data_IF_971993874788
#
_entry.id   IF_971993874788
#
_cell.length_a   1.000
_cell.length_b   1.000
_cell.length_c   1.000
_cell.angle_alpha   90.00
_cell.angle_beta   90.00
_cell.angle_gamma   90.00
#
_symmetry.space_group_name_H-M   'P 1'
#
loop_
_entity.id
_entity.type
_entity.pdbx_description
1 polymer ?
#
# COMPACT_ATOMS: atom_id res chain seq x y z
N UNK A 1 22.02 -11.12 -3.22
CA UNK A 1 22.81 -10.96 -2.24
C UNK A 1 24.21 -11.32 -2.04
N UNK A 2 24.29 -13.03 -2.38
CA UNK A 2 25.27 -13.62 -2.31
C UNK A 2 26.36 -12.74 -3.66
N UNK A 3 25.86 -12.41 -4.96
CA UNK A 3 26.09 -12.18 -6.19
C UNK A 3 27.08 -10.78 -6.35
N UNK A 4 26.50 -9.96 -5.47
CA UNK A 4 26.37 -8.63 -4.78
C UNK A 4 27.79 -8.37 -4.14
N UNK A 5 27.81 -9.16 -3.44
CA UNK A 5 29.63 -9.40 -2.14
C UNK A 5 30.19 -9.64 -2.56
N UNK A 6 30.31 -10.72 -3.43
CA UNK A 6 31.46 -11.58 -4.34
C UNK A 6 32.05 -10.59 -5.50
N UNK A 7 30.50 -9.78 -6.24
CA UNK A 7 31.34 -8.54 -6.81
C UNK A 7 32.49 -6.77 -6.80
N UNK A 8 32.66 -7.06 -5.64
CA UNK A 8 33.03 -5.90 -5.00
C UNK A 8 34.13 -6.20 -4.69
N UNK A 9 35.79 -5.63 -5.17
CA UNK A 9 37.08 -6.08 -4.26
C UNK A 9 37.35 -5.37 -3.34
N UNK A 10 36.52 -5.30 -2.33
CA UNK A 10 36.42 -5.29 -1.06
C UNK A 10 35.87 -6.60 -0.39
N UNK A 11 36.39 -7.52 -0.76
CA UNK A 11 36.30 -8.70 0.24
C UNK A 11 37.20 -9.74 0.19
N UNK A 12 38.32 -8.70 0.69
CA UNK A 12 39.84 -9.82 0.85
C UNK A 12 39.35 -10.07 2.23
N UNK A 13 39.63 -11.23 2.73
CA UNK A 13 39.62 -11.74 4.42
C UNK A 13 40.69 -10.62 5.05
N UNK A 14 40.07 -9.85 6.24
CA UNK A 14 40.92 -9.31 7.30
C UNK A 14 40.58 -7.66 6.91
N UNK A 15 40.01 -7.20 6.08
CA UNK A 15 39.55 -5.53 5.90
C UNK A 15 38.83 -5.26 7.04
N UNK A 16 38.43 -4.65 7.75
CA UNK A 16 37.88 -3.95 9.11
C UNK A 16 36.56 -2.72 7.66
N UNK A 17 35.05 -3.53 7.54
CA UNK A 17 34.65 -2.65 6.54
C UNK A 17 33.95 -1.69 8.21
N UNK A 18 34.55 -0.18 7.46
CA UNK A 18 33.83 0.78 8.24
C UNK A 18 32.95 1.63 7.28
N UNK A 19 32.23 1.09 7.68
CA UNK A 19 30.90 2.53 7.41
C UNK A 19 31.05 3.46 7.47
N UNK A 20 31.44 4.35 6.48
CA UNK A 20 31.83 5.81 6.79
C UNK A 20 30.77 6.74 5.84
N UNK A 21 29.80 7.55 7.13
CA UNK A 21 28.61 8.39 6.86
C UNK A 21 27.34 8.50 7.51
N UNK A 22 26.67 9.32 7.57
CA UNK A 22 25.31 9.29 7.98
C UNK A 22 24.46 8.27 7.46
N UNK A 23 24.08 7.10 8.27
CA UNK A 23 23.45 5.82 8.01
C UNK A 23 22.20 6.83 7.58
N UNK A 24 21.17 7.53 7.05
CA UNK A 24 20.08 7.16 7.04
C UNK A 24 19.56 5.98 7.74
N UNK A 25 18.34 5.93 8.43
CA UNK A 25 17.74 5.44 9.38
C UNK A 25 17.58 3.58 8.40
N UNK A 26 17.26 4.06 6.99
CA UNK A 26 16.29 2.66 6.14
C UNK A 26 17.53 2.31 5.79
N UNK A 27 19.09 2.97 5.03
CA UNK A 27 20.13 1.81 5.13
C UNK A 27 20.94 0.91 6.47
N UNK A 28 20.27 1.43 7.57
CA UNK A 28 20.82 0.87 8.66
C UNK A 28 19.90 -0.15 8.92
N UNK A 29 18.77 -0.17 8.67
CA UNK A 29 17.77 -1.55 8.81
C UNK A 29 17.79 -2.35 7.64
N UNK A 30 18.04 -1.80 6.53
CA UNK A 30 18.35 -3.36 5.56
C UNK A 30 19.52 -3.97 5.90
N UNK A 31 20.92 -3.10 6.33
CA UNK A 31 22.21 -3.88 6.84
C UNK A 31 21.63 -5.03 7.86
N UNK A 32 20.96 -4.48 8.89
CA UNK A 32 20.39 -5.31 9.89
C UNK A 32 19.82 -6.83 9.48
N UNK A 33 19.20 -6.26 8.45
CA UNK A 33 17.98 -7.45 8.25
C UNK A 33 19.35 -8.43 6.97
N UNK A 34 20.09 -7.92 5.89
CA UNK A 34 21.13 -8.85 5.21
C UNK A 34 21.84 -9.36 6.75
N UNK A 35 22.43 -8.93 7.72
CA UNK A 35 23.40 -9.89 8.63
C UNK A 35 22.54 -10.97 9.45
N UNK A 36 21.30 -10.36 9.89
CA UNK A 36 20.91 -11.49 10.20
C UNK A 36 20.27 -12.62 9.45
N UNK A 37 20.19 -12.29 8.05
CA UNK A 37 19.75 -13.27 7.14
C UNK A 37 21.18 -14.38 6.63
N UNK A 38 22.37 -14.14 7.01
CA UNK A 38 23.32 -14.78 6.81
C UNK A 38 23.91 -15.32 8.58
N UNK A 39 22.95 -14.99 9.25
CA UNK A 39 23.21 -15.50 10.79
C UNK A 39 24.43 -14.59 11.56
N UNK A 40 24.70 -13.58 11.11
CA UNK A 40 25.45 -12.72 11.67
C UNK A 40 25.02 -11.98 12.25
N UNK A 41 25.60 -11.71 13.94
CA UNK A 41 24.61 -10.55 14.92
C UNK A 41 25.29 -9.23 14.03
N UNK A 42 24.25 -8.47 13.91
CA UNK A 42 24.55 -6.81 13.58
C UNK A 42 25.15 -5.97 15.02
N UNK A 43 24.79 -6.79 15.77
CA UNK A 43 25.41 -6.09 17.12
C UNK A 43 27.40 -6.94 17.38
N UNK A 44 27.69 -7.63 16.57
CA UNK A 44 28.89 -8.27 17.09
C UNK A 44 30.05 -6.80 16.48
N UNK A 45 31.28 -7.00 17.13
CA UNK A 45 32.15 -6.01 17.70
C UNK A 45 32.72 -5.90 15.92
N UNK A 46 32.68 -6.45 15.45
CA UNK A 46 33.16 -5.96 13.86
C UNK A 46 32.33 -4.78 12.95
N UNK A 47 31.17 -4.80 13.60
CA UNK A 47 30.09 -3.79 12.86
C UNK A 47 30.39 -2.28 13.92
N UNK A 48 30.77 -2.34 15.23
CA UNK A 48 30.66 -1.16 16.30
C UNK A 48 31.72 -0.37 16.17
N UNK A 49 31.22 0.86 15.97
CA UNK A 49 32.53 1.60 16.18
C UNK A 49 32.08 3.09 17.47
N UNK A 50 30.90 3.49 17.15
CA UNK A 50 30.50 4.71 18.03
C UNK A 50 29.31 3.80 18.78
N UNK A 51 28.49 3.18 18.19
CA UNK A 51 27.53 1.97 18.70
C UNK A 51 26.96 1.18 17.73
N UNK A 52 26.69 -0.28 18.40
CA UNK A 52 26.26 -1.77 17.49
C UNK A 52 25.39 -0.56 16.60
N UNK A 53 25.04 -2.03 15.58
CA UNK A 53 24.02 -1.23 14.55
C UNK A 53 22.59 -1.31 15.24
N UNK A 54 22.21 -1.99 16.17
CA UNK A 54 20.88 -2.34 16.47
C UNK A 54 20.74 -0.64 17.74
N UNK A 55 21.89 -0.76 18.42
CA UNK A 55 21.93 0.65 18.58
C UNK A 55 21.76 2.15 18.17
N UNK A 56 22.67 1.77 17.20
CA UNK A 56 22.37 3.18 16.16
C UNK A 56 20.86 3.33 15.40
N UNK A 57 20.12 2.13 15.16
CA UNK A 57 18.73 2.29 15.22
C UNK A 57 17.78 2.97 15.92
N UNK A 58 17.99 2.06 17.37
CA UNK A 58 17.31 2.51 18.42
C UNK A 58 17.59 4.25 18.58
N UNK A 59 18.89 4.95 18.40
CA UNK A 59 18.88 6.36 18.45
C UNK A 59 17.91 7.12 17.72
N UNK A 60 17.12 6.63 16.97
CA UNK A 60 16.02 7.20 16.13
C UNK A 60 14.44 7.31 17.09
N UNK A 61 14.75 6.39 17.69
CA UNK A 61 13.07 6.39 18.39
C UNK A 61 12.55 7.63 18.47
N UNK A 62 11.12 7.59 18.13
CA UNK A 62 10.28 8.37 18.45
C UNK A 62 9.00 8.23 19.17
N UNK A 63 8.63 8.12 20.58
CA UNK A 63 7.16 7.83 20.94
C UNK A 63 7.32 6.55 20.47
N UNK A 64 6.34 5.74 20.31
CA UNK A 64 5.85 4.62 19.77
C UNK A 64 6.11 4.21 18.72
N UNK A 65 7.53 4.68 17.34
CA UNK A 65 7.96 4.09 16.66
C UNK A 65 9.15 4.96 16.56
N UNK A 66 9.98 5.44 15.21
CA UNK A 66 11.33 5.45 14.42
C UNK A 66 10.94 6.63 14.06
N UNK A 67 12.08 7.82 13.84
CA UNK A 67 12.03 9.03 12.71
C UNK A 67 12.76 8.74 12.24
N UNK A 68 12.54 9.49 10.97
CA UNK A 68 13.27 9.41 9.69
C UNK A 68 15.05 9.79 9.62
N UNK A 69 15.39 10.67 10.65
CA UNK A 69 16.39 11.67 11.03
C UNK A 69 16.52 11.81 12.15
N UNK A 70 17.67 12.40 12.40
CA UNK A 70 18.51 12.01 13.94
C UNK A 70 18.26 13.55 14.20
N UNK A 71 18.38 14.80 13.53
CA UNK A 71 18.33 15.76 14.13
C UNK A 71 16.48 16.25 14.35
N UNK A 72 15.53 15.35 13.52
CA UNK A 72 14.16 16.06 13.62
C UNK A 72 13.74 14.32 14.21
N UNK A 73 13.44 14.04 15.37
CA UNK A 73 13.22 12.82 16.29
C UNK A 73 11.41 12.85 15.89
N UNK A 74 10.87 12.76 15.01
CA UNK A 74 9.48 12.98 14.58
C UNK A 74 9.07 11.55 14.17
N UNK A 75 8.02 10.77 14.76
CA UNK A 75 7.56 9.73 13.92
C UNK A 75 7.29 10.34 12.54
N UNK A 76 7.89 8.68 11.96
CA UNK A 76 7.82 8.10 10.57
C UNK A 76 7.27 6.94 10.06
N UNK A 77 6.39 6.65 9.40
CA UNK A 77 6.08 5.16 9.43
C UNK A 77 6.68 4.23 8.73
N UNK A 78 7.13 5.00 7.77
CA UNK A 78 8.20 4.13 7.04
C UNK A 78 9.68 4.12 7.36
N UNK A 79 10.13 4.88 8.39
CA UNK A 79 10.97 4.46 9.20
C UNK A 79 10.99 3.61 10.17
N UNK A 80 9.67 3.62 10.99
CA UNK A 80 9.19 2.43 12.02
C UNK A 80 9.07 1.29 11.14
N UNK A 81 7.98 1.28 10.22
CA UNK A 81 7.94 -0.39 9.52
C UNK A 81 9.81 -0.92 8.79
N UNK A 82 10.50 -0.10 9.04
CA UNK A 82 11.77 -0.32 8.38
C UNK A 82 12.45 -0.83 9.86
N UNK A 83 12.32 0.16 10.76
CA UNK A 83 12.84 -0.46 12.23
C UNK A 83 12.12 -1.73 12.46
N UNK A 84 10.88 -2.15 12.47
CA UNK A 84 10.44 -3.57 12.88
C UNK A 84 10.87 -4.51 12.02
N UNK A 85 11.32 -4.00 10.98
CA UNK A 85 11.18 -5.34 9.84
C UNK A 85 12.62 -5.97 10.34
N UNK A 86 13.73 -4.67 10.59
CA UNK A 86 14.92 -4.90 11.15
C UNK A 86 14.84 -5.91 12.56
N UNK A 87 14.59 -5.13 13.35
CA UNK A 87 14.11 -5.42 14.48
C UNK A 87 13.56 -7.12 14.72
N UNK A 88 12.68 -7.20 13.97
CA UNK A 88 12.24 -8.87 13.74
C UNK A 88 13.02 -9.95 12.84
N UNK A 89 13.86 -9.66 12.09
CA UNK A 89 14.97 -10.15 11.28
C UNK A 89 15.84 -10.85 12.69
N UNK A 90 16.12 -9.61 13.45
CA UNK A 90 17.18 -10.07 14.67
C UNK A 90 16.45 -10.94 15.36
N UNK A 91 15.41 -10.91 16.26
CA UNK A 91 14.71 -11.37 17.02
C UNK A 91 14.62 -12.99 16.13
N UNK A 92 14.18 -13.10 15.03
CA UNK A 92 13.95 -14.68 14.50
C UNK A 92 15.27 -15.06 14.10
N UNK A 93 16.79 -14.53 13.65
CA UNK A 93 17.71 -15.14 13.94
C UNK A 93 18.56 -15.29 15.37
N UNK A 94 18.16 -14.54 16.28
CA UNK A 94 18.05 -15.33 17.77
C UNK A 94 17.76 -15.91 18.34
N UNK A 95 16.03 -16.19 17.75
CA UNK A 95 15.38 -17.19 18.52
C UNK A 95 15.95 -18.87 17.62
N UNK A 96 16.48 -18.59 16.53
CA UNK A 96 16.67 -20.27 15.71
C UNK A 96 15.39 -20.30 14.84
N UNK A 97 14.29 -19.14 14.60
CA UNK A 97 13.59 -19.21 13.03
C UNK A 97 14.33 -19.18 12.01
N UNK A 98 13.05 -19.14 10.79
CA UNK A 98 13.36 -19.31 9.37
C UNK A 98 14.16 -17.36 9.24
N UNK A 99 14.36 -17.20 8.34
CA UNK A 99 14.62 -15.77 7.97
C UNK A 99 13.49 -14.55 7.87
N UNK A 100 13.56 -13.88 7.86
CA UNK A 100 12.68 -12.70 7.68
C UNK A 100 11.23 -13.29 6.85
N UNK A 101 11.54 -13.70 5.37
CA UNK A 101 10.88 -13.96 4.35
C UNK A 101 10.60 -14.96 3.89
N UNK A 102 11.23 -16.28 5.37
CA UNK A 102 10.74 -17.64 4.67
C UNK A 102 9.83 -17.96 6.02
N UNK A 103 8.08 -17.91 5.97
CA UNK A 103 7.18 -17.94 6.79
C UNK A 103 6.77 -19.11 6.98
N UNK A 104 7.90 -20.63 6.44
CA UNK A 104 7.45 -21.92 6.29
C UNK A 104 6.76 -22.36 8.00
N UNK A 105 7.90 -21.37 9.22
CA UNK A 105 7.93 -21.87 10.20
C UNK A 105 6.86 -21.15 11.16
N UNK A 106 5.73 -20.34 10.27
CA UNK A 106 5.04 -19.57 10.94
C UNK A 106 3.35 -20.25 10.93
N UNK A 107 2.92 -20.56 11.95
CA UNK A 107 1.13 -20.64 12.18
C UNK A 107 0.59 -19.27 11.76
N UNK A 108 -0.14 -19.22 10.59
CA UNK A 108 -0.93 -18.05 10.20
C UNK A 108 -1.92 -17.97 11.40
N UNK A 109 -1.83 -17.20 12.09
CA UNK A 109 -2.87 -16.18 12.94
C UNK A 109 -4.45 -16.78 12.30
N UNK A 110 -5.22 -17.79 12.51
CA UNK A 110 -6.36 -17.95 11.50
C UNK A 110 -7.32 -17.20 12.57
N UNK A 111 -7.16 -16.78 13.50
CA UNK A 111 -8.50 -16.00 14.76
C UNK A 111 -8.83 -14.98 13.81
N UNK A 112 -10.51 -14.83 13.78
CA UNK A 112 -11.16 -14.05 12.46
C UNK A 112 -11.08 -12.70 13.47
N UNK A 113 -10.41 -12.07 12.22
CA UNK A 113 -10.29 -10.06 12.99
C UNK A 113 -11.67 -9.69 13.56
N UNK A 114 -11.38 -9.00 14.86
CA UNK A 114 -11.92 -9.47 16.32
C UNK A 114 -13.53 -8.44 16.01
N UNK A 115 -13.55 -7.69 15.05
CA UNK A 115 -14.87 -7.33 14.69
C UNK A 115 -15.11 -7.03 13.08
N UNK A 116 -15.72 -7.18 12.24
CA UNK A 116 -16.22 -6.11 10.82
C UNK A 116 -16.97 -4.87 10.77
N UNK A 117 -17.17 -4.69 12.27
CA UNK A 117 -17.86 -3.35 12.62
C UNK A 117 -17.49 -1.86 11.62
N UNK A 118 -16.12 -1.73 11.46
CA UNK A 118 -15.27 -0.99 10.71
C UNK A 118 -14.68 0.46 11.89
N UNK A 119 -14.15 1.60 11.14
CA UNK A 119 -13.90 2.30 11.82
C UNK A 119 -14.68 3.24 12.84
N UNK A 120 -14.47 3.63 13.87
CA UNK A 120 -15.64 5.03 14.77
C UNK A 120 -15.78 6.20 13.32
N UNK A 121 -16.81 6.36 13.38
CA UNK A 121 -17.22 7.50 12.36
C UNK A 121 -17.41 7.16 11.07
N UNK A 122 -17.16 5.70 10.47
CA UNK A 122 -17.83 5.44 9.43
C UNK A 122 -19.43 5.09 9.15
N UNK A 123 -19.21 6.29 7.82
CA UNK A 123 -21.20 6.32 7.01
C UNK A 123 -21.54 4.63 7.07
N UNK A 124 -22.84 5.24 7.77
CA UNK A 124 -23.77 4.03 7.83
C UNK A 124 -24.15 3.61 6.66
N UNK A 125 -23.92 4.70 5.49
CA UNK A 125 -24.40 3.93 3.69
C UNK A 125 -23.39 2.34 3.65
N UNK A 126 -21.83 2.45 4.17
CA UNK A 126 -20.84 1.59 3.99
C UNK A 126 -21.18 0.30 4.60
N UNK A 127 -21.31 -0.45 3.42
CA UNK A 127 -22.09 -2.05 4.15
C UNK A 127 -21.24 -2.95 2.97
N UNK A 128 -20.19 -3.25 3.30
CA UNK A 128 -19.20 -4.38 2.52
C UNK A 128 -19.50 -5.60 2.17
N UNK A 129 -19.61 -6.16 1.10
CA UNK A 129 -20.32 -7.11 0.71
C UNK A 129 -19.68 -8.74 1.08
N UNK A 130 -20.59 -9.37 1.78
CA UNK A 130 -20.08 -10.36 2.44
C UNK A 130 -19.38 -11.57 1.53
N UNK A 131 -18.78 -12.47 1.41
CA UNK A 131 -17.95 -13.43 0.87
C UNK A 131 -19.71 -14.33 0.22
N UNK A 132 -19.67 -14.50 -1.20
CA UNK A 132 -20.32 -15.46 -1.85
C UNK A 132 -19.68 -17.07 -2.27
N UNK A 133 -18.27 -16.85 -2.00
CA UNK A 133 -17.84 -18.03 -2.53
C UNK A 133 -16.48 -17.86 -2.98
N UNK A 134 -15.54 -19.12 -3.12
CA UNK A 134 -14.38 -19.16 -3.36
C UNK A 134 -13.83 -18.79 -4.91
N UNK A 135 -12.93 -18.18 -5.09
CA UNK A 135 -12.88 -17.55 -6.30
C UNK A 135 -11.17 -17.65 -6.67
N UNK A 136 -10.63 -18.41 -7.61
CA UNK A 136 -9.26 -18.69 -8.17
C UNK A 136 -8.64 -17.93 -9.30
N UNK A 137 -7.74 -17.32 -9.73
CA UNK A 137 -7.35 -16.82 -10.63
C UNK A 137 -6.51 -17.51 -11.45
N UNK A 138 -6.13 -18.07 -12.90
CA UNK A 138 -5.01 -18.98 -13.30
C UNK A 138 -4.13 -18.67 -13.57
N UNK A 139 -3.97 -16.73 -14.12
CA UNK A 139 -2.77 -16.28 -14.27
C UNK A 139 -2.18 -15.42 -13.35
N UNK A 140 -2.26 -15.19 -11.98
CA UNK A 140 -1.81 -14.68 -10.89
C UNK A 140 -1.71 -15.80 -9.80
N UNK A 141 -1.58 -16.86 -9.80
CA UNK A 141 -1.65 -18.20 -8.78
C UNK A 141 -0.48 -19.34 -9.12
N UNK A 142 0.04 -19.52 -8.75
CA UNK A 142 1.08 -20.66 -8.79
C UNK A 142 2.38 -20.18 -7.78
N UNK A 143 3.66 -21.01 -8.77
CA UNK A 143 4.82 -20.76 -8.24
C UNK A 143 5.66 -19.52 -8.62
N UNK A 144 4.64 -18.79 -9.48
CA UNK A 144 5.23 -17.40 -9.45
C UNK A 144 3.64 -16.45 -9.22
N UNK A 145 3.65 -16.44 -8.17
CA UNK A 145 1.89 -15.70 -7.79
C UNK A 145 2.54 -14.25 -7.92
N UNK A 146 0.96 -13.93 -8.71
CA UNK A 146 1.46 -11.74 -8.92
C UNK A 146 1.24 -11.18 -7.25
N UNK A 147 1.81 -10.25 -6.78
CA UNK A 147 1.74 -9.91 -5.48
C UNK A 147 0.50 -9.09 -5.51
N UNK A 148 -1.13 -9.49 -6.45
CA UNK A 148 -2.29 -8.87 -6.30
C UNK A 148 -2.82 -9.82 -5.50
N UNK A 149 -2.32 -11.69 -6.03
CA UNK A 149 -3.20 -12.52 -5.62
C UNK A 149 -4.40 -12.27 -4.17
N UNK A 150 -3.72 -12.33 -3.38
CA UNK A 150 -4.25 -12.56 -1.83
C UNK A 150 -5.92 -11.32 -2.51
N UNK A 151 -5.32 -10.16 -2.45
CA UNK A 151 -6.20 -9.18 -2.77
C UNK A 151 -7.31 -9.21 -3.53
N UNK A 152 -6.96 -9.82 -4.73
CA UNK A 152 -7.90 -10.35 -6.52
C UNK A 152 -8.73 -11.13 -5.58
N UNK A 153 -8.34 -12.50 -5.13
CA UNK A 153 -9.37 -13.53 -4.68
C UNK A 153 -10.04 -12.75 -3.59
N UNK A 154 -10.05 -12.10 -2.42
CA UNK A 154 -10.31 -11.64 -1.58
C UNK A 154 -11.51 -10.75 -1.70
N UNK A 155 -11.16 -9.71 -2.82
CA UNK A 155 -12.18 -9.30 -3.21
C UNK A 155 -13.44 -9.62 -4.31
N UNK A 156 -13.10 -10.39 -5.21
CA UNK A 156 -13.50 -11.58 -6.25
C UNK A 156 -14.52 -12.01 -5.62
N UNK A 157 -14.13 -12.57 -4.16
CA UNK A 157 -15.05 -13.61 -3.36
C UNK A 157 -16.39 -13.00 -2.89
N UNK A 158 -16.16 -11.52 -2.74
CA UNK A 158 -17.30 -10.18 -2.34
C UNK A 158 -17.71 -9.91 -3.55
N UNK A 159 -17.77 -10.66 -5.01
CA UNK A 159 -18.43 -10.01 -5.81
C UNK A 159 -18.23 -8.86 -5.96
N UNK A 160 -16.76 -7.85 -5.68
CA UNK A 160 -16.37 -6.11 -5.84
C UNK A 160 -15.75 -6.30 -6.84
N UNK A 161 -14.52 -7.34 -7.51
CA UNK A 161 -13.97 -7.21 -8.70
C UNK A 161 -14.38 -8.80 -9.03
N UNK A 162 -14.49 -8.82 -10.59
CA UNK A 162 -14.88 -9.68 -11.16
C UNK A 162 -13.65 -10.22 -12.53
N UNK A 163 -13.23 -11.58 -12.68
CA UNK A 163 -12.15 -12.08 -13.17
C UNK A 163 -12.91 -11.70 -15.05
N UNK A 164 -11.98 -12.47 -15.61
CA UNK A 164 -12.48 -12.20 -17.78
C UNK A 164 -13.43 -13.84 -17.45
N UNK A 165 -14.45 -14.09 -18.49
CA UNK A 165 -15.12 -15.03 -19.14
C UNK A 165 -13.63 -16.05 -19.22
N UNK A 166 -12.43 -16.32 -19.18
CA UNK A 166 -11.44 -17.31 -19.81
C UNK A 166 -10.96 -17.54 -18.43
N UNK A 167 -11.60 -17.02 -16.98
CA UNK A 167 -11.30 -16.80 -15.28
C UNK A 167 -10.21 -16.24 -15.49
N UNK A 168 -9.02 -15.34 -16.27
CA UNK A 168 -8.04 -14.75 -15.84
C UNK A 168 -8.58 -13.55 -15.36
N UNK A 169 -7.93 -12.77 -14.31
CA UNK A 169 -7.83 -11.68 -13.58
C UNK A 169 -7.17 -10.34 -14.53
N UNK A 170 -5.97 -10.96 -15.23
CA UNK A 170 -5.12 -9.91 -15.76
C UNK A 170 -4.66 -8.24 -15.27
N UNK A 171 -3.68 -8.82 -14.27
CA UNK A 171 -3.68 -7.45 -13.10
C UNK A 171 -2.58 -6.03 -13.85
N UNK A 172 -2.42 -6.52 -15.13
CA UNK A 172 -1.60 -5.88 -15.63
C UNK A 172 -2.20 -4.61 -16.93
N UNK A 173 -3.61 -4.99 -16.77
CA UNK A 173 -4.44 -3.99 -17.67
C UNK A 173 -4.92 -2.53 -16.78
N UNK A 174 -4.99 -1.80 -17.77
CA UNK A 174 -5.39 -0.99 -17.09
C UNK A 174 -7.11 -0.84 -16.86
N UNK A 175 -7.50 0.46 -16.10
CA UNK A 175 -8.74 0.53 -16.02
C UNK A 175 -9.36 2.04 -16.43
N UNK A 176 -10.80 1.81 -17.04
CA UNK A 176 -11.38 2.80 -16.84
C UNK A 176 -11.89 3.25 -16.08
N UNK A 177 -12.09 4.97 -16.24
CA UNK A 177 -12.80 5.72 -15.33
C UNK A 177 -14.08 5.16 -14.46
N UNK A 178 -15.03 4.43 -15.76
CA UNK A 178 -16.26 4.08 -15.37
C UNK A 178 -15.80 2.58 -14.11
N UNK A 179 -15.01 1.52 -15.05
CA UNK A 179 -14.40 0.38 -13.96
C UNK A 179 -13.68 0.67 -12.73
N UNK A 180 -12.91 1.44 -12.59
CA UNK A 180 -13.29 2.04 -11.62
C UNK A 180 -14.14 2.20 -10.37
N UNK A 181 -14.90 3.44 -10.83
CA UNK A 181 -16.24 4.08 -10.65
C UNK A 181 -16.74 2.86 -9.75
N UNK A 182 -17.24 1.64 -10.55
CA UNK A 182 -17.68 0.51 -10.13
C UNK A 182 -17.03 -0.29 -9.46
N UNK A 183 -15.91 -0.64 -9.14
CA UNK A 183 -14.85 -1.27 -8.38
C UNK A 183 -15.54 -0.67 -6.82
N UNK A 184 -14.79 0.87 -6.81
CA UNK A 184 -14.86 1.27 -5.10
C UNK A 184 -16.63 1.54 -4.52
N UNK A 185 -17.71 1.57 -5.30
CA UNK A 185 -19.09 1.63 -5.04
C UNK A 185 -19.56 0.29 -4.45
N UNK A 186 -18.94 -0.94 -5.18
CA UNK A 186 -19.04 -2.42 -4.93
C UNK A 186 -18.73 -2.73 -3.64
N UNK A 187 -17.13 -2.06 -3.61
CA UNK A 187 -16.72 -2.47 -2.53
C UNK A 187 -16.98 -1.69 -1.07
N UNK A 188 -17.90 -0.75 -1.01
CA UNK A 188 -18.49 -0.25 -0.36
C UNK A 188 -20.00 0.05 -0.16
N UNK A 189 -20.34 -1.09 -0.95
CA UNK A 189 -21.45 -1.35 -1.07
C UNK A 189 -22.65 -0.31 -1.32
N UNK A 190 -22.70 0.81 -1.95
CA UNK A 190 -23.22 2.44 -1.77
C UNK A 190 -24.24 1.58 -3.10
N UNK A 191 -25.10 2.41 -3.28
CA UNK A 191 -25.96 2.62 -4.10
C UNK A 191 -27.05 4.21 -4.26
N UNK A 192 -26.89 4.33 -5.53
CA UNK A 192 -27.99 5.56 -6.39
C UNK A 192 -29.06 5.63 -6.00
N UNK A 193 -30.18 5.21 -5.31
CA UNK A 193 -31.08 5.20 -4.46
C UNK A 193 -32.23 5.89 -6.01
N UNK A 194 -31.62 4.87 -7.05
CA UNK A 194 -32.41 5.31 -8.39
C UNK A 194 -31.87 6.31 -8.78
N UNK A 195 -30.90 7.34 -8.65
CA UNK A 195 -31.16 8.57 -9.09
C UNK A 195 -30.21 8.46 -10.37
N UNK A 196 -30.06 8.69 -11.37
CA UNK A 196 -29.02 8.92 -12.52
C UNK A 196 -28.25 9.87 -12.59
N UNK A 197 -26.99 9.93 -13.29
CA UNK A 197 -26.02 10.65 -13.10
C UNK A 197 -26.70 12.03 -13.91
N UNK A 198 -25.61 12.79 -13.12
CA UNK A 198 -25.63 14.27 -13.37
C UNK A 198 -24.51 14.93 -14.87
N UNK A 199 -23.98 13.54 -15.19
CA UNK A 199 -22.72 13.87 -16.15
C UNK A 199 -23.66 13.59 -17.51
N UNK A 200 -23.40 14.35 -18.55
CA UNK A 200 -23.96 14.59 -19.89
C UNK A 200 -23.80 13.12 -20.84
N UNK A 201 -22.18 12.71 -20.37
CA UNK A 201 -21.49 11.71 -21.54
C UNK A 201 -21.68 10.38 -20.22
N UNK A 202 -22.83 10.22 -19.40
CA UNK A 202 -23.48 8.92 -18.83
C UNK A 202 -24.73 8.83 -19.50
N UNK A 203 -24.83 7.63 -20.26
CA UNK A 203 -26.10 7.30 -20.50
C UNK A 203 -26.81 6.75 -19.71
N UNK A 204 -28.14 6.52 -19.25
CA UNK A 204 -28.87 5.97 -17.88
C UNK A 204 -28.70 4.74 -18.54
N UNK A 205 -29.18 3.84 -19.69
CA UNK A 205 -28.57 3.10 -19.87
C UNK A 205 -27.60 2.02 -19.94
N UNK A 206 -26.44 3.02 -19.58
CA UNK A 206 -24.38 2.22 -19.69
C UNK A 206 -24.64 1.25 -18.57
N UNK A 207 -24.08 0.46 -18.54
CA UNK A 207 -23.83 -0.72 -17.32
C UNK A 207 -23.16 0.11 -16.10
N UNK A 208 -22.74 1.11 -16.47
CA UNK A 208 -21.96 2.10 -15.27
C UNK A 208 -22.67 3.15 -14.71
N UNK A 209 -23.98 3.10 -15.65
CA UNK A 209 -24.95 4.14 -15.14
C UNK A 209 -24.87 4.75 -13.64
N UNK A 210 -25.35 3.79 -12.76
CA UNK A 210 -25.61 3.05 -11.64
C UNK A 210 -24.56 3.17 -10.68
N UNK A 211 -22.84 3.32 -11.02
CA UNK A 211 -22.04 3.35 -9.98
C UNK A 211 -21.49 4.82 -10.60
N UNK A 212 -21.69 5.04 -11.49
CA UNK A 212 -21.22 6.62 -11.54
C UNK A 212 -21.97 7.57 -10.63
N UNK A 213 -23.29 7.29 -10.68
CA UNK A 213 -24.66 7.92 -9.75
C UNK A 213 -24.34 8.00 -8.23
N UNK A 214 -23.73 6.56 -7.95
CA UNK A 214 -23.81 6.56 -6.79
C UNK A 214 -22.27 7.14 -6.06
N UNK A 215 -21.30 6.78 -6.86
CA UNK A 215 -19.80 7.64 -6.72
C UNK A 215 -20.05 8.67 -6.65
N UNK A 216 -20.71 9.82 -7.55
CA UNK A 216 -20.78 10.97 -7.67
C UNK A 216 -21.66 11.23 -6.32
N UNK A 217 -22.81 10.61 -6.12
CA UNK A 217 -23.31 11.46 -4.85
C UNK A 217 -23.58 11.01 -3.71
N UNK A 218 -22.29 10.28 -3.11
CA UNK A 218 -21.31 9.96 -1.91
C UNK A 218 -19.76 11.24 -2.40
N UNK A 219 -19.82 11.47 -3.11
CA UNK A 219 -18.62 12.66 -3.50
C UNK A 219 -17.43 11.83 -3.64
N UNK A 220 -17.35 10.68 -4.26
CA UNK A 220 -16.45 9.97 -4.46
C UNK A 220 -15.56 10.37 -5.24
N UNK A 221 -15.83 10.67 -6.48
CA UNK A 221 -15.79 10.93 -8.23
C UNK A 221 -16.11 12.39 -7.86
N UNK A 222 -15.09 13.27 -8.98
CA UNK A 222 -15.78 14.21 -10.20
C UNK A 222 -15.46 14.18 -11.74
N UNK A 223 -16.04 15.22 -12.13
CA UNK A 223 -15.99 15.36 -13.22
C UNK A 223 -14.81 15.63 -14.40
N UNK A 224 -14.53 15.62 -15.70
CA UNK A 224 -13.72 16.15 -16.37
C UNK A 224 -13.07 17.53 -16.66
N UNK A 225 -14.79 18.00 -16.54
CA UNK A 225 -15.15 19.84 -16.81
C UNK A 225 -16.50 19.62 -17.56
N UNK A 226 -16.74 20.39 -18.07
CA UNK A 226 -17.75 20.88 -18.95
C UNK A 226 -19.14 19.80 -18.38
N UNK A 227 -19.22 19.30 -17.81
CA UNK A 227 -20.71 18.09 -17.03
C UNK A 227 -20.30 17.03 -17.54
N UNK A 228 -18.75 16.51 -17.79
CA UNK A 228 -18.72 15.28 -18.40
C UNK A 228 -18.13 14.20 -17.55
N UNK A 229 -17.67 13.28 -17.52
CA UNK A 229 -17.08 12.06 -16.65
C UNK A 229 -16.20 11.60 -17.37
N UNK A 230 -16.23 11.53 -18.55
CA UNK A 230 -15.31 10.64 -19.31
C UNK A 230 -15.04 8.89 -18.37
N UNK A 231 -16.43 8.11 -18.94
CA UNK A 231 -16.71 6.95 -18.20
C UNK A 231 -14.93 6.13 -19.35
N UNK A 232 -15.36 6.21 -20.29
CA UNK A 232 -14.05 5.12 -21.07
C UNK A 232 -12.63 5.49 -21.16
N UNK A 233 -12.35 6.62 -20.59
CA UNK A 233 -10.95 7.32 -20.06
C UNK A 233 -10.16 6.46 -19.43
N UNK A 234 -9.32 6.58 -19.55
CA UNK A 234 -7.72 5.26 -18.13
C UNK A 234 -8.00 6.20 -17.09
N UNK A 235 -8.20 6.27 -15.99
CA UNK A 235 -7.78 6.49 -14.48
C UNK A 235 -6.67 6.20 -13.91
N UNK A 236 -5.97 7.93 -14.22
CA UNK A 236 -3.99 7.75 -13.19
C UNK A 236 -4.32 7.25 -12.06
N UNK A 237 -2.90 7.08 -11.53
CA UNK A 237 -2.72 6.51 -10.23
C UNK A 237 -3.51 7.75 -9.44
N UNK A 238 -2.68 8.65 -9.38
CA UNK A 238 -3.34 10.08 -8.80
C UNK A 238 -5.22 10.10 -8.75
N UNK A 239 -5.77 10.04 -9.77
CA UNK A 239 -7.15 10.15 -9.84
C UNK A 239 -7.69 8.94 -8.90
N UNK A 240 -7.31 8.00 -9.11
CA UNK A 240 -7.46 6.67 -8.38
C UNK A 240 -7.16 7.02 -7.05
N UNK A 241 -5.91 7.74 -6.87
CA UNK A 241 -5.78 7.34 -4.79
C UNK A 241 -6.67 8.99 -4.56
N UNK A 242 -6.81 9.51 -4.98
CA UNK A 242 -7.88 10.63 -4.60
C UNK A 242 -9.10 10.43 -4.54
N UNK A 243 -10.07 9.11 -5.17
CA UNK A 243 -11.13 8.29 -5.16
C UNK A 243 -10.96 7.69 -3.67
N UNK A 244 -9.72 7.22 -3.31
CA UNK A 244 -9.82 5.79 -2.26
C UNK A 244 -9.74 6.56 -1.01
N UNK A 245 -8.95 7.83 -1.49
CA UNK A 245 -8.92 8.87 0.11
C UNK A 245 -10.14 9.32 0.41
N UNK A 246 -11.28 9.38 -0.61
CA UNK A 246 -12.44 10.00 -0.63
C UNK A 246 -13.32 8.63 0.51
N UNK A 247 -12.89 7.34 -0.33
CA UNK A 247 -14.15 6.21 0.30
C UNK A 247 -13.00 6.22 1.70
N UNK A 248 -11.89 6.40 1.58
CA UNK A 248 -11.31 6.04 3.34
C UNK A 248 -12.10 7.21 4.36
N UNK A 249 -12.47 8.43 4.09
CA UNK A 249 -13.45 9.14 4.78
C UNK A 249 -14.64 8.49 4.74
N UNK A 250 -15.36 7.89 3.84
CA UNK A 250 -16.36 7.38 4.28
C UNK A 250 -16.25 6.08 5.09
N UNK A 251 -15.45 5.38 5.21
CA UNK A 251 -14.86 4.31 6.11
C UNK A 251 -14.28 5.03 7.41
N UNK A 252 -14.66 6.30 7.67
CA UNK A 252 -14.02 7.05 9.24
C UNK A 252 -12.65 7.11 9.45
N UNK A 253 -11.81 6.97 8.40
CA UNK A 253 -10.24 7.49 8.22
C UNK A 253 -9.93 9.43 8.38
N UNK A 254 -9.09 9.85 9.31
CA UNK A 254 -8.98 10.61 8.75
C UNK A 254 -8.05 11.06 7.67
N UNK A 255 -8.02 11.59 6.62
CA UNK A 255 -7.60 11.98 5.56
C UNK A 255 -6.97 12.96 5.59
N UNK A 256 -6.95 14.04 6.52
CA UNK A 256 -6.35 15.42 6.35
C UNK A 256 -4.40 15.18 6.59
N UNK A 257 -4.03 15.67 5.76
CA UNK A 257 -2.27 16.08 5.90
C UNK A 257 -2.11 17.33 5.87
N UNK A 258 -1.57 18.13 6.44
CA UNK A 258 -0.78 19.33 6.42
C UNK A 258 -0.01 19.56 5.17
N UNK A 259 0.89 20.66 4.87
CA UNK A 259 1.83 20.66 4.22
C UNK A 259 3.35 20.17 4.07
N UNK A 260 3.31 19.82 5.55
CA UNK A 260 5.04 19.45 5.93
C UNK A 260 4.63 17.72 5.98
N UNK A 261 3.51 17.47 6.29
CA UNK A 261 3.61 15.53 6.23
C UNK A 261 3.39 15.64 4.71
N UNK A 262 2.27 16.17 3.83
CA UNK A 262 2.66 16.05 2.63
C UNK A 262 3.91 15.70 1.86
N UNK A 263 4.82 17.00 2.32
CA UNK A 263 6.15 16.77 1.48
C UNK A 263 6.91 15.29 2.17
N UNK A 264 6.97 15.62 3.77
CA UNK A 264 7.72 14.18 4.27
C UNK A 264 7.52 12.88 3.49
N UNK A 265 5.86 12.36 3.29
CA UNK A 265 5.36 11.99 2.26
C UNK A 265 5.92 11.28 1.58
N UNK A 266 5.51 12.41 0.13
CA UNK A 266 5.83 12.36 -0.74
C UNK A 266 7.49 12.24 -1.49
N UNK A 267 8.03 13.20 -0.47
CA UNK A 267 9.59 13.63 -1.08
C UNK A 267 10.68 12.78 -1.20
N UNK A 268 10.27 11.18 -0.78
CA UNK A 268 11.70 10.40 -1.26
C UNK A 268 10.92 9.74 -2.27
N UNK A 269 9.97 9.98 -3.33
CA UNK A 269 9.58 9.41 -4.46
C UNK A 269 10.84 10.09 -5.41
N UNK A 270 11.30 10.11 -6.39
CA UNK A 270 11.78 10.50 -7.23
C UNK A 270 11.24 11.11 -8.15
N UNK A 271 9.66 11.13 -8.70
CA UNK A 271 9.16 11.75 -9.45
C UNK A 271 7.70 11.85 -8.94
N UNK A 272 7.59 12.11 -7.53
CA UNK A 272 6.61 13.36 -6.63
C UNK A 272 6.54 14.61 -7.51
N UNK A 273 7.31 14.95 -8.03
CA UNK A 273 7.27 16.45 -8.68
C UNK A 273 6.14 16.73 -9.93
N UNK A 274 5.88 15.57 -10.44
CA UNK A 274 4.61 15.37 -11.95
C UNK A 274 3.21 14.88 -10.98
N UNK A 275 3.23 14.92 -9.80
CA UNK A 275 1.86 14.87 -9.01
C UNK A 275 1.09 15.97 -9.08
N UNK A 276 0.38 16.05 -9.50
CA UNK A 276 -0.64 17.35 -9.16
C UNK A 276 -1.10 17.62 -8.13
N UNK A 277 -0.93 18.77 -7.87
CA UNK A 277 -1.03 19.87 -6.77
C UNK A 277 -2.80 19.30 -5.99
N UNK A 278 -3.53 19.14 -6.63
CA UNK A 278 -4.96 18.61 -5.74
C UNK A 278 -5.12 17.01 -5.59
N UNK A 279 -4.08 16.29 -6.21
CA UNK A 279 -4.08 15.06 -5.90
C UNK A 279 -3.01 14.78 -4.46
N UNK A 280 -2.19 15.55 -4.35
CA UNK A 280 -0.97 15.42 -2.94
C UNK A 280 -1.33 15.33 -1.65
N UNK A 281 -2.41 15.46 -1.36
CA UNK A 281 -2.90 15.11 -0.05
C UNK A 281 -3.43 13.58 -0.23
N UNK A 282 -4.28 13.71 -0.97
CA UNK A 282 -4.51 11.75 -1.06
C UNK A 282 -3.68 11.02 -1.31
N UNK A 283 -2.36 10.99 -2.48
CA UNK A 283 -1.21 10.80 -2.38
C UNK A 283 -0.78 10.35 -0.96
N UNK A 284 -0.78 11.33 -0.36
CA UNK A 284 0.41 11.26 1.32
C UNK A 284 -0.87 10.85 1.88
N UNK A 285 -1.73 11.03 2.15
CA UNK A 285 -2.82 10.11 3.27
C UNK A 285 -2.60 8.03 2.55
N UNK A 286 -2.53 8.02 1.19
CA UNK A 286 -2.57 7.09 0.47
C UNK A 286 -1.15 5.77 1.04
N UNK A 287 -0.26 6.50 0.88
CA UNK A 287 1.09 6.16 1.51
C UNK A 287 1.43 5.67 2.68
N UNK A 288 0.63 6.63 4.11
CA UNK A 288 0.89 6.72 5.12
C UNK A 288 0.23 5.79 5.44
N UNK A 289 -0.89 5.34 4.71
CA UNK A 289 -1.99 3.83 5.25
C UNK A 289 -1.61 2.71 4.35
N UNK A 290 -0.45 2.81 3.79
CA UNK A 290 -0.25 1.95 3.40
C UNK A 290 -1.35 1.26 1.85
N UNK A 291 -1.61 1.85 1.98
CA UNK A 291 -2.55 2.15 0.61
C UNK A 291 -1.72 1.96 -0.80
N UNK A 292 -0.70 2.67 -0.98
CA UNK A 292 0.04 3.02 -1.93
C UNK A 292 1.59 2.28 -1.45
N UNK A 293 2.27 1.77 -2.46
CA UNK A 293 3.22 0.55 -1.88
C UNK A 293 4.83 2.07 -1.76
N UNK A 294 4.72 2.06 -0.76
CA UNK A 294 6.06 3.55 -0.30
C UNK A 294 7.32 2.66 -0.07
N UNK A 295 7.52 1.39 -0.75
CA UNK A 295 8.93 0.96 -1.16
C UNK A 295 9.47 1.24 -2.48
N UNK A 296 8.34 1.81 -3.61
CA UNK A 296 8.63 2.07 -4.74
C UNK A 296 9.36 3.27 -5.23
N UNK A 297 10.64 3.34 -5.88
CA UNK A 297 11.02 4.36 -6.07
C UNK A 297 10.18 5.47 -6.85
N UNK A 298 9.36 5.10 -7.74
CA UNK A 298 8.54 6.22 -7.93
C UNK A 298 7.09 6.12 -7.97
N UNK A 299 6.33 7.54 -7.54
CA UNK A 299 4.99 6.97 -6.92
C UNK A 299 4.32 6.85 -8.29
N UNK A 300 4.71 7.39 -10.25
CA UNK A 300 3.76 7.34 -11.52
C UNK A 300 2.80 7.49 -10.83
N UNK A 301 2.22 8.88 -10.96
CA UNK A 301 0.80 9.61 -10.04
C UNK A 301 0.09 9.59 -11.97
N UNK A 302 1.05 9.91 -12.79
CA UNK A 302 0.26 10.55 -14.23
C UNK A 302 -0.05 8.78 -14.81
N UNK A 303 1.10 7.61 -14.23
CA UNK A 303 0.38 6.52 -15.13
C UNK A 303 -0.92 5.97 -15.00
N UNK A 304 -1.59 5.07 -16.02
CA UNK A 304 -2.68 4.74 -15.68
C UNK A 304 -2.59 3.65 -14.69
N UNK A 305 -3.76 3.21 -14.07
CA UNK A 305 -3.65 2.51 -12.41
C UNK A 305 -4.34 0.99 -13.23
N UNK A 306 -3.67 -0.22 -12.82
CA UNK A 306 -3.57 -1.22 -13.03
C UNK A 306 -4.34 -2.04 -12.43
N UNK A 307 -5.18 -2.54 -13.24
CA UNK A 307 -6.19 -3.95 -12.06
C UNK A 307 -5.54 -4.54 -11.51
N UNK A 308 -4.07 -4.82 -10.92
CA UNK A 308 -3.69 -6.01 -9.45
C UNK A 308 -3.46 -4.49 -8.92
N UNK A 309 -3.01 -3.16 -8.98
CA UNK A 309 -2.67 -2.48 -8.15
C UNK A 309 -4.45 -1.65 -7.76
N UNK A 310 -5.09 -2.00 -8.50
CA UNK A 310 -6.15 -1.48 -7.86
C UNK A 310 -7.19 -2.59 -6.72
N UNK A 311 -6.64 -3.29 -7.06
CA UNK A 311 -7.26 -4.97 -6.02
C UNK A 311 -6.46 -4.81 -4.84
N UNK A 312 -5.10 -4.60 -4.71
CA UNK A 312 -4.41 -4.18 -3.68
C UNK A 312 -4.58 -2.51 -2.95
N UNK A 313 -4.68 -1.87 -3.64
CA UNK A 313 -5.74 -0.28 -2.69
C UNK A 313 -7.17 -0.33 -2.38
N UNK A 314 -8.09 -1.00 -3.03
CA UNK A 314 -9.15 -1.52 -2.10
C UNK A 314 -9.23 -2.43 -1.09
N UNK A 315 -8.65 -3.70 -1.36
CA UNK A 315 -8.01 -4.42 -0.30
C UNK A 315 -7.69 -3.80 0.79
N UNK A 316 -6.42 -2.73 0.75
CA UNK A 316 -5.83 -2.09 1.86
C UNK A 316 -6.74 -1.45 2.70
N UNK A 317 -7.53 -0.57 2.06
CA UNK A 317 -8.55 0.45 1.82
C UNK A 317 -9.70 -0.67 3.10
N UNK A 318 -10.03 -1.71 2.74
CA UNK A 318 -10.87 -2.19 3.67
C UNK A 318 -10.40 -2.99 4.77
N UNK A 319 -9.10 -3.48 4.87
CA UNK A 319 -8.73 -4.43 5.74
C UNK A 319 -8.12 -3.20 6.94
N UNK A 320 -7.25 -1.67 6.30
CA UNK A 320 -7.42 -0.83 7.20
C UNK A 320 -8.79 -0.27 8.14
N UNK A 321 -9.68 -0.41 7.37
CA UNK A 321 -11.02 0.43 7.90
C UNK A 321 -11.83 -0.64 8.95
N UNK A 322 -11.02 -1.60 9.00
CA UNK A 322 -11.50 -3.27 9.65
C UNK A 322 -13.13 -3.88 9.11
N UNK A 323 -13.09 -3.77 7.82
CA UNK A 323 -14.26 -4.27 7.10
C UNK A 323 -14.57 -5.38 6.42
N UNK A 324 -12.82 -6.13 6.11
CA UNK A 324 -12.37 -7.81 5.82
C UNK A 324 -11.46 -7.87 6.23
#
# INVERSE_FOLDING_TARGET
VQSILTKHPCYTAGRKITVKGLMLHSVGSYVIIALAKLGIDPDDKRFTKDSSLSGNLESYRAGDGYAHVKSQLEYNRMATEQALLALTAVDRMQSGKNSLFDYSDVTPDTSEPSSTEGLPGKNPAVKVPSISGMVEFGDIGGENSHECLTAAEALASRGILTGYEDGSFRPDNSLTRAEFAAIIVRALGLTSDGKSSEFVDVPNDAWYAEYVAAASRYGLIEGVGSNKYDPDGTITREAAAVVVARAAKLCGFDTTRDSVAIRNTLSPFADYIKSSSWARESLAFCCDEGILDVMALNLRPLDPVLRGETAMMIYALLSGAKLI
#
